data_IF_905319367100
#
_entry.id   IF_905319367100
#
_cell.length_a   1.000
_cell.length_b   1.000
_cell.length_c   1.000
_cell.angle_alpha   90.00
_cell.angle_beta   90.00
_cell.angle_gamma   90.00
#
_symmetry.space_group_name_H-M   'P 1'
#
loop_
_entity.id
_entity.type
_entity.pdbx_description
1 polymer ?
#
# COMPACT_ATOMS: atom_id res chain seq x y z
N UNK A 1 2.98 -2.28 13.41
CA UNK A 1 3.21 -3.49 11.77
C UNK A 1 2.22 -2.47 10.93
N UNK A 2 3.36 -2.39 9.82
CA UNK A 2 3.31 -2.04 8.95
C UNK A 2 2.41 -3.09 7.45
N UNK A 3 1.48 -2.60 6.67
CA UNK A 3 0.56 -3.23 6.08
C UNK A 3 0.50 -2.55 4.57
N UNK A 4 0.26 -3.35 3.24
CA UNK A 4 -0.03 -3.02 2.38
C UNK A 4 -1.49 -3.30 2.19
N UNK A 5 -2.99 -2.44 1.81
CA UNK A 5 -3.84 -2.66 1.64
C UNK A 5 -4.18 -2.31 0.48
N UNK A 6 -4.85 -3.38 -0.48
CA UNK A 6 -5.66 -3.00 -2.12
C UNK A 6 -6.97 -2.52 -1.49
N UNK A 7 -7.99 -1.59 -2.62
CA UNK A 7 -9.12 -1.31 -2.69
C UNK A 7 -9.09 -0.29 -3.68
N UNK A 8 -10.29 -0.35 -4.21
CA UNK A 8 -10.48 0.51 -5.18
C UNK A 8 -11.87 2.27 -4.38
N UNK A 9 -11.17 3.19 -5.50
CA UNK A 9 -12.16 4.25 -5.37
C UNK A 9 -13.46 4.47 -5.88
N UNK A 10 -14.09 5.30 -5.84
CA UNK A 10 -15.98 5.36 -5.53
C UNK A 10 -16.18 5.31 -7.83
N UNK A 11 -14.98 5.28 -8.43
CA UNK A 11 -14.96 5.21 -9.98
C UNK A 11 -14.03 3.57 -9.95
N UNK A 12 -14.02 2.55 -9.34
CA UNK A 12 -13.12 1.36 -9.31
C UNK A 12 -12.05 1.83 -10.14
N UNK A 13 -11.31 2.69 -9.41
CA UNK A 13 -9.73 2.66 -9.98
C UNK A 13 -9.24 1.93 -8.74
N UNK A 14 -7.96 1.35 -8.93
CA UNK A 14 -7.11 0.42 -7.64
C UNK A 14 -6.61 1.66 -7.42
N UNK A 15 -6.24 1.52 -5.82
CA UNK A 15 -5.69 1.91 -4.63
C UNK A 15 -4.81 1.34 -3.78
N UNK A 16 -4.05 2.02 -3.77
CA UNK A 16 -2.69 1.13 -2.59
C UNK A 16 -2.46 2.37 -1.49
N UNK A 17 -3.05 1.69 -0.31
CA UNK A 17 -3.03 2.25 0.92
C UNK A 17 -1.81 1.56 1.97
N UNK A 18 -0.46 2.43 2.31
CA UNK A 18 0.50 1.73 3.07
C UNK A 18 -0.11 2.07 4.79
N UNK A 19 -0.19 1.33 5.05
CA UNK A 19 -0.87 1.40 6.70
C UNK A 19 0.10 1.19 7.77
N UNK A 20 0.14 1.80 8.81
CA UNK A 20 0.83 1.10 10.30
C UNK A 20 -0.57 0.94 10.96
N UNK A 21 -0.23 -0.20 11.51
CA UNK A 21 -1.50 -0.41 12.59
C UNK A 21 -0.83 -1.22 13.56
N UNK A 22 -1.39 -0.11 15.15
CA UNK A 22 -0.96 -0.80 16.36
C UNK A 22 -2.77 -0.81 17.24
N UNK A 23 -2.93 -1.49 18.28
CA UNK A 23 -4.07 -1.68 18.95
C UNK A 23 -4.73 -0.78 18.18
N UNK A 24 -4.46 0.21 19.00
CA UNK A 24 -5.09 1.70 18.91
C UNK A 24 -5.14 2.95 18.35
N UNK A 25 -4.60 2.63 17.12
CA UNK A 25 -3.75 3.51 16.13
C UNK A 25 -3.85 2.52 14.69
N UNK A 26 -4.47 3.22 13.84
CA UNK A 26 -4.14 3.29 12.44
C UNK A 26 -3.46 4.38 11.55
N UNK A 27 -2.35 4.55 11.15
CA UNK A 27 -1.92 5.54 11.00
C UNK A 27 -1.47 5.33 9.34
N UNK A 28 -2.22 5.98 8.29
CA UNK A 28 -1.57 5.89 6.96
C UNK A 28 -0.54 6.74 6.32
N UNK A 29 0.41 5.67 5.92
CA UNK A 29 1.69 6.31 5.72
C UNK A 29 1.98 6.86 4.54
N UNK A 30 1.07 6.39 3.07
CA UNK A 30 0.60 6.68 1.86
C UNK A 30 -0.15 5.70 1.07
N UNK A 31 -0.76 6.85 -0.04
CA UNK A 31 -2.02 6.48 -0.40
C UNK A 31 -1.67 6.69 -2.12
N UNK A 32 -1.71 5.89 -2.79
CA UNK A 32 -1.26 6.26 -4.41
C UNK A 32 -2.26 5.44 -5.47
N UNK A 33 -1.96 5.70 -6.46
CA UNK A 33 -2.69 4.68 -7.41
C UNK A 33 -1.12 4.22 -8.24
N UNK A 34 -1.30 2.65 -8.39
CA UNK A 34 -0.54 1.56 -8.74
C UNK A 34 -0.82 2.06 -9.90
N UNK A 35 0.96 2.26 -10.21
CA UNK A 35 0.98 2.42 -11.92
C UNK A 35 0.98 1.02 -12.53
N UNK A 36 0.34 0.17 -13.39
CA UNK A 36 0.16 -1.54 -13.70
C UNK A 36 1.53 -1.94 -13.74
N UNK A 37 2.24 -1.25 -14.54
CA UNK A 37 3.67 -1.79 -15.61
C UNK A 37 4.57 -1.98 -14.17
N UNK A 38 4.29 -1.07 -13.14
CA UNK A 38 5.48 -1.28 -11.82
C UNK A 38 5.37 -2.36 -10.56
N UNK A 39 4.00 -2.63 -10.92
CA UNK A 39 3.50 -4.16 -9.58
C UNK A 39 3.28 -5.69 -10.49
N UNK A 40 3.54 -5.59 -11.81
CA UNK A 40 3.41 -7.14 -12.16
C UNK A 40 4.10 -8.28 -11.20
N UNK A 41 4.98 -7.91 -10.69
CA UNK A 41 6.10 -9.04 -10.11
C UNK A 41 6.10 -8.90 -8.43
N UNK A 42 6.35 -9.94 -7.64
CA UNK A 42 6.21 -9.31 -6.21
C UNK A 42 7.91 -9.00 -6.02
N UNK A 43 7.67 -7.93 -5.02
CA UNK A 43 8.96 -7.52 -4.55
C UNK A 43 8.98 -7.07 -3.25
N UNK A 44 10.10 -7.70 -2.94
CA UNK A 44 10.70 -7.55 -1.51
C UNK A 44 11.23 -6.52 -1.63
N UNK A 45 11.06 -5.74 -0.67
CA UNK A 45 11.53 -4.21 -0.06
C UNK A 45 12.99 -4.77 0.39
N UNK A 46 13.81 -3.73 -0.64
CA UNK A 46 15.75 -3.81 -0.53
C UNK A 46 15.72 -3.43 1.19
N UNK A 47 15.96 -4.31 2.40
CA UNK A 47 16.19 -3.55 3.25
C UNK A 47 17.42 -3.05 3.11
N UNK A 48 17.27 -1.81 3.84
CA UNK A 48 18.61 -0.46 3.75
C UNK A 48 19.52 -1.18 4.73
N UNK A 49 21.02 -1.05 4.27
CA UNK A 49 22.05 -1.06 5.23
C UNK A 49 21.86 -0.56 6.75
#
# INVERSE_FOLDING_TARGET
HSCLVLGEDRAGRWLHVVCNVSTDLLAIVTAYYPEEQQWIDYKVRIGGE
#
